data_IF_737960555257
#
_entry.id   IF_737960555257
#
_cell.length_a   1.000
_cell.length_b   1.000
_cell.length_c   1.000
_cell.angle_alpha   90.00
_cell.angle_beta   90.00
_cell.angle_gamma   90.00
#
_symmetry.space_group_name_H-M   'P 1'
#
loop_
_entity.id
_entity.type
_entity.pdbx_description
1 polymer ?
#
# COMPACT_ATOMS: atom_id res chain seq x y z
N UNK A 1 0.97 -2.87 9.55
CA UNK A 1 2.50 -1.79 9.48
C UNK A 1 3.61 -2.73 8.86
N UNK A 2 4.49 -3.68 9.39
CA UNK A 2 5.67 -4.07 9.18
C UNK A 2 5.08 -4.21 7.26
N UNK A 3 4.65 -5.81 7.09
CA UNK A 3 3.72 -6.28 5.91
C UNK A 3 3.95 -5.06 5.09
N UNK A 4 3.41 -4.24 5.34
CA UNK A 4 3.14 -3.07 4.11
C UNK A 4 4.42 -2.39 4.10
N UNK A 5 5.83 -1.69 5.35
CA UNK A 5 6.67 -1.36 4.72
C UNK A 5 8.32 -2.35 3.79
N UNK A 6 7.54 -3.86 4.05
CA UNK A 6 8.00 -4.45 3.41
C UNK A 6 8.30 -4.35 1.64
N UNK A 7 7.41 -3.95 1.21
CA UNK A 7 6.84 -3.92 0.11
C UNK A 7 7.63 -2.84 -0.53
N UNK A 8 7.76 -1.36 0.32
CA UNK A 8 8.73 0.01 0.37
C UNK A 8 10.19 -0.35 0.20
N UNK A 9 10.52 -1.50 1.08
CA UNK A 9 12.12 -1.33 1.31
C UNK A 9 12.58 -3.08 0.28
N UNK A 10 12.30 -3.56 -0.55
CA UNK A 10 12.01 -4.71 -0.80
C UNK A 10 13.23 -4.70 -1.92
N UNK A 11 13.90 -5.45 -2.42
CA UNK A 11 15.09 -5.90 -3.29
C UNK A 11 16.51 -5.08 -2.80
N UNK A 12 15.98 -4.33 -1.89
CA UNK A 12 17.76 -3.53 -1.33
C UNK A 12 17.97 -3.26 0.61
N UNK A 13 16.86 -3.85 0.71
CA UNK A 13 17.35 -4.34 2.74
C UNK A 13 17.58 -5.42 2.89
N UNK A 14 18.40 -5.39 4.06
CA UNK A 14 19.10 -6.90 4.34
C UNK A 14 17.68 -7.24 5.49
N UNK A 15 17.61 -8.92 5.36
CA UNK A 15 17.08 -9.61 6.51
C UNK A 15 17.13 -9.29 7.31
N UNK A 16 18.15 -9.47 8.10
CA UNK A 16 17.80 -9.60 9.60
C UNK A 16 17.56 -8.49 9.68
N UNK A 17 18.34 -6.70 9.39
CA UNK A 17 17.62 -5.55 10.29
C UNK A 17 15.91 -5.38 10.01
N UNK A 18 15.20 -6.10 8.64
CA UNK A 18 14.24 -6.32 8.34
C UNK A 18 13.29 -6.84 10.03
N UNK A 19 13.88 -8.03 10.21
CA UNK A 19 13.08 -8.74 11.17
C UNK A 19 13.29 -7.86 12.53
N UNK A 20 14.48 -7.31 12.88
CA UNK A 20 14.54 -6.28 14.14
C UNK A 20 13.40 -5.24 13.84
N UNK A 21 13.02 -4.92 12.48
CA UNK A 21 12.57 -3.87 12.85
C UNK A 21 10.68 -4.61 12.70
N UNK A 22 10.39 -5.21 12.10
CA UNK A 22 9.22 -6.24 12.19
C UNK A 22 8.72 -6.23 13.93
N UNK A 23 10.02 -6.58 14.84
CA UNK A 23 9.27 -6.75 16.09
C UNK A 23 9.45 -6.22 16.54
N UNK A 24 9.70 -4.69 16.35
CA UNK A 24 9.97 -3.03 17.33
C UNK A 24 8.95 -2.63 16.70
N UNK A 25 8.07 -2.94 15.28
CA UNK A 25 6.86 -2.17 15.04
C UNK A 25 5.76 -2.93 15.58
N UNK A 26 6.05 -4.36 15.45
CA UNK A 26 4.34 -5.08 15.96
C UNK A 26 4.58 -4.86 17.97
N UNK A 27 5.53 -4.90 18.69
CA UNK A 27 5.64 -4.96 20.17
C UNK A 27 5.31 -3.25 20.20
N UNK A 28 5.79 -1.93 19.67
CA UNK A 28 5.58 -1.10 20.48
C UNK A 28 4.74 0.59 19.26
N UNK A 29 5.61 0.46 18.29
CA UNK A 29 4.88 1.19 16.99
C UNK A 29 3.24 1.03 16.85
N UNK A 30 3.04 -0.41 16.78
CA UNK A 30 1.76 -0.36 15.93
C UNK A 30 0.71 -0.25 17.30
N UNK A 31 0.88 -1.10 18.33
CA UNK A 31 0.03 -1.32 19.67
C UNK A 31 -0.43 0.20 20.27
N UNK A 32 0.44 0.75 20.44
CA UNK A 32 0.21 2.21 20.43
C UNK A 32 -0.71 2.84 19.62
N UNK A 33 -0.63 3.01 18.62
CA UNK A 33 -1.43 3.45 17.28
C UNK A 33 -2.86 3.08 17.77
N UNK A 34 -2.96 1.49 17.71
CA UNK A 34 -4.11 1.00 18.07
C UNK A 34 -4.82 1.06 19.35
N UNK A 35 -4.35 1.44 20.81
CA UNK A 35 -4.58 1.32 21.60
C UNK A 35 -5.16 2.74 21.45
N UNK A 36 -4.44 4.35 21.01
CA UNK A 36 -5.25 5.25 21.09
C UNK A 36 -6.80 5.09 19.97
N UNK A 37 -7.00 4.48 19.51
CA UNK A 37 -8.24 4.21 18.75
C UNK A 37 -9.25 3.47 19.25
N UNK A 38 -8.83 1.99 19.28
CA UNK A 38 -9.39 0.93 19.52
C UNK A 38 -9.43 0.52 20.98
N UNK A 39 -8.47 1.04 22.08
CA UNK A 39 -9.26 1.04 23.30
C UNK A 39 -10.25 2.02 23.71
N UNK A 40 -11.26 1.88 24.45
CA UNK A 40 -11.88 2.76 25.40
C UNK A 40 -11.36 4.09 26.10
N UNK A 41 -10.16 3.44 26.67
CA UNK A 41 -9.57 4.27 27.45
C UNK A 41 -8.68 5.60 26.12
N UNK A 42 -8.59 5.09 25.13
CA UNK A 42 -7.61 5.85 23.72
C UNK A 42 -8.37 7.16 23.71
N UNK A 43 -7.11 8.17 23.78
CA UNK A 43 -7.51 9.60 24.01
C UNK A 43 -8.49 9.54 22.08
N UNK A 44 -7.85 9.49 21.25
CA UNK A 44 -8.62 9.22 19.75
C UNK A 44 -10.07 8.78 19.41
N UNK A 45 -10.33 7.54 20.74
CA UNK A 45 -11.49 7.01 21.17
C UNK A 45 -12.24 8.20 21.77
N UNK A 46 -11.98 8.54 22.67
CA UNK A 46 -12.43 9.29 23.64
C UNK A 46 -13.24 10.70 22.75
N UNK A 47 -12.42 10.93 21.92
CA UNK A 47 -12.92 12.56 21.18
C UNK A 47 -13.75 11.93 19.82
N UNK A 48 -14.15 10.67 19.75
CA UNK A 48 -14.90 9.77 18.61
C UNK A 48 -14.51 9.67 17.72
N UNK A 49 -13.01 9.49 17.46
CA UNK A 49 -12.71 8.64 16.54
C UNK A 49 -13.29 7.48 15.87
N UNK A 50 -13.42 7.23 14.71
CA UNK A 50 -14.18 6.32 14.14
C UNK A 50 -12.90 5.78 12.85
N UNK A 51 -12.34 4.43 13.17
CA UNK A 51 -11.69 3.77 12.39
C UNK A 51 -12.33 1.89 12.51
N UNK A 52 -13.20 1.74 11.99
CA UNK A 52 -13.78 0.41 12.19
C UNK A 52 -12.63 -0.58 12.15
N UNK A 53 -11.84 -0.83 10.88
CA UNK A 53 -11.17 -1.93 10.56
C UNK A 53 -9.33 -1.46 10.37
N UNK A 54 -8.53 0.03 9.99
CA UNK A 54 -7.79 -0.15 10.30
C UNK A 54 -7.14 1.16 9.21
N UNK A 55 -8.02 1.66 8.34
CA UNK A 55 -7.65 2.88 7.43
C UNK A 55 -6.62 3.77 7.80
N UNK A 56 -6.19 3.95 9.14
CA UNK A 56 -5.18 4.62 9.22
C UNK A 56 -4.92 3.72 10.50
N UNK A 57 -5.32 3.01 11.50
CA UNK A 57 -4.16 2.28 12.72
C UNK A 57 -3.38 0.96 11.60
N UNK A 58 -3.75 0.92 10.74
CA UNK A 58 -3.02 -0.07 10.05
C UNK A 58 -2.30 0.67 8.80
N UNK A 59 -2.92 1.09 8.15
CA UNK A 59 -2.72 1.60 6.19
C UNK A 59 -1.81 2.88 6.22
N UNK A 60 -2.24 3.82 7.31
CA UNK A 60 -2.12 5.04 7.06
C UNK A 60 -0.43 5.09 7.37
N UNK A 61 -0.48 4.62 8.84
CA UNK A 61 0.26 4.25 9.73
C UNK A 61 1.46 3.78 9.02
N UNK A 62 1.10 2.42 8.24
CA UNK A 62 2.13 1.70 7.70
C UNK A 62 2.38 2.26 6.34
N UNK A 63 1.89 2.95 5.56
CA UNK A 63 2.06 3.77 4.39
C UNK A 63 3.07 4.79 4.42
N UNK A 64 3.01 5.72 5.60
CA UNK A 64 3.61 6.66 6.18
C UNK A 64 5.14 6.43 6.75
N UNK A 65 5.29 5.56 7.40
CA UNK A 65 5.91 4.31 7.89
C UNK A 65 6.76 3.81 6.87
N UNK A 66 6.32 3.30 5.57
CA UNK A 66 6.59 3.21 4.19
C UNK A 66 7.89 4.33 3.62
N UNK A 67 6.95 5.15 3.77
CA UNK A 67 7.82 6.82 3.28
C UNK A 67 9.27 6.95 3.96
N UNK A 68 9.00 6.79 4.97
CA UNK A 68 10.25 7.10 5.95
C UNK A 68 11.31 6.05 5.64
N UNK A 69 10.95 5.20 5.72
CA UNK A 69 11.97 3.74 5.72
C UNK A 69 12.39 3.87 3.94
N UNK A 70 11.70 4.41 3.22
CA UNK A 70 12.18 4.39 1.42
C UNK A 70 13.33 5.64 1.72
N UNK A 71 13.07 6.76 2.62
CA UNK A 71 13.92 7.83 2.42
C UNK A 71 15.62 7.89 2.96
N UNK A 72 15.03 6.42 4.24
CA UNK A 72 16.57 6.37 5.15
C UNK A 72 17.34 5.44 4.16
N UNK A 73 16.75 4.17 3.93
CA UNK A 73 17.09 3.30 2.53
C UNK A 73 18.09 3.90 1.67
N UNK A 74 17.43 4.85 0.55
CA UNK A 74 17.64 5.09 -0.61
C UNK A 74 17.14 3.97 -1.29
N UNK A 75 16.77 4.84 -2.64
CA UNK A 75 16.25 4.06 -4.04
C UNK A 75 17.07 2.90 -4.17
N UNK A 76 16.51 2.36 -5.21
CA UNK A 76 17.32 0.80 -5.69
C UNK A 76 18.29 1.45 -6.97
N UNK A 77 19.20 0.74 -7.07
CA UNK A 77 20.29 0.89 -8.12
C UNK A 77 19.78 0.81 -9.68
N UNK A 78 20.28 1.92 -10.00
CA UNK A 78 19.88 2.82 -11.21
C UNK A 78 18.16 3.19 -11.34
N UNK A 79 17.71 2.71 -10.29
CA UNK A 79 15.74 3.46 -10.68
C UNK A 79 16.14 5.02 -10.70
N UNK A 80 17.18 5.92 -10.55
CA UNK A 80 17.19 7.60 -11.03
C UNK A 80 18.50 7.43 -12.02
N UNK A 81 18.70 8.47 -12.71
CA UNK A 81 19.81 8.51 -13.62
C UNK A 81 20.12 10.15 -12.83
N UNK A 82 21.49 10.21 -13.49
CA UNK A 82 21.94 11.48 -13.03
C UNK A 82 21.20 12.90 -13.13
N UNK A 83 21.09 12.74 -14.40
CA UNK A 83 19.60 13.98 -14.89
C UNK A 83 18.49 14.27 -14.21
N UNK A 84 18.57 13.27 -13.49
CA UNK A 84 17.30 13.29 -12.70
C UNK A 84 16.07 12.48 -13.08
N UNK A 85 16.23 11.94 -14.14
CA UNK A 85 15.55 10.74 -15.35
C UNK A 85 14.77 10.08 -14.88
N UNK A 86 13.85 9.01 -14.18
CA UNK A 86 13.27 7.80 -13.60
C UNK A 86 13.78 6.60 -14.89
N UNK A 87 13.93 5.21 -14.58
CA UNK A 87 13.53 4.75 -15.35
C UNK A 87 12.64 3.65 -14.81
N UNK A 88 12.08 3.09 -15.46
CA UNK A 88 10.95 1.75 -15.18
C UNK A 88 11.61 0.44 -15.01
N UNK A 89 11.61 0.21 -13.55
CA UNK A 89 11.30 -0.93 -12.83
C UNK A 89 10.49 -2.06 -12.82
N UNK A 90 9.47 -2.73 -14.22
CA UNK A 90 8.43 -3.60 -14.00
C UNK A 90 8.96 -4.50 -12.96
N UNK A 91 7.38 -4.97 -12.50
CA UNK A 91 7.10 -6.41 -11.41
C UNK A 91 7.41 -7.60 -12.32
N UNK A 92 8.45 -8.21 -12.10
CA UNK A 92 8.75 -9.83 -12.98
C UNK A 92 8.11 -10.39 -13.37
N UNK A 93 6.80 -10.56 -13.16
CA UNK A 93 5.51 -11.56 -12.96
C UNK A 93 3.96 -10.58 -12.94
N UNK A 94 3.63 -10.32 -13.53
CA UNK A 94 2.18 -9.29 -13.40
C UNK A 94 1.27 -10.28 -13.06
N UNK A 95 0.87 -11.92 -14.04
CA UNK A 95 -0.09 -12.37 -13.63
C UNK A 95 -0.03 -13.64 -12.51
N UNK A 96 1.38 -13.31 -11.81
CA UNK A 96 1.49 -13.36 -10.53
C UNK A 96 1.04 -12.28 -9.45
N UNK A 97 1.16 -11.22 -9.57
CA UNK A 97 1.19 -10.05 -8.79
C UNK A 97 -0.65 -9.91 -8.63
N UNK A 98 -1.47 -10.30 -9.92
CA UNK A 98 -2.66 -10.38 -9.97
C UNK A 98 -3.05 -11.32 -8.59
N UNK A 99 -2.49 -12.52 -9.12
CA UNK A 99 -2.92 -13.71 -7.99
C UNK A 99 -3.30 -13.14 -6.16
N UNK A 100 -1.48 -12.23 -6.17
CA UNK A 100 -1.51 -11.98 -5.19
C UNK A 100 -2.24 -10.62 -4.85
N UNK A 101 -2.91 -10.07 -5.82
CA UNK A 101 -4.18 -8.89 -5.24
C UNK A 101 -5.13 -9.79 -5.18
N UNK A 102 -5.67 -10.93 -5.64
CA UNK A 102 -6.78 -11.82 -5.63
C UNK A 102 -7.25 -12.68 -3.92
N UNK A 103 -5.54 -12.91 -3.77
CA UNK A 103 -5.63 -13.61 -2.06
C UNK A 103 -5.87 -12.14 -1.14
N UNK A 104 -5.38 -11.08 -1.37
CA UNK A 104 -5.07 -10.22 -0.42
C UNK A 104 -6.85 -9.75 -0.28
N UNK A 105 -7.68 -9.96 -1.77
CA UNK A 105 -8.80 -9.37 -1.81
C UNK A 105 -9.77 -10.03 -1.14
N UNK A 106 -9.85 -11.44 -1.33
CA UNK A 106 -10.33 -12.16 -0.44
C UNK A 106 -10.12 -12.45 1.04
N UNK A 107 -9.03 -12.44 1.78
CA UNK A 107 -8.27 -11.85 3.19
C UNK A 107 -9.26 -10.40 3.30
N UNK A 108 -9.40 -9.60 2.70
CA UNK A 108 -10.10 -8.41 3.38
C UNK A 108 -11.38 -8.98 3.70
N UNK A 109 -12.31 -9.72 3.49
CA UNK A 109 -13.08 -10.13 3.96
C UNK A 109 -12.86 -10.97 5.06
N UNK A 110 -11.84 -11.49 6.07
CA UNK A 110 -11.59 -11.91 7.04
C UNK A 110 -10.64 -10.38 7.80
N UNK A 111 -10.96 -9.29 7.28
CA UNK A 111 -9.98 -8.02 7.75
C UNK A 111 -11.61 -7.09 7.92
N UNK A 112 -12.14 -6.94 7.43
CA UNK A 112 -13.12 -5.90 7.14
C UNK A 112 -14.56 -6.34 8.14
N UNK A 113 -15.42 -7.67 7.62
CA UNK A 113 -15.99 -8.55 8.63
C UNK A 113 -15.62 -9.20 9.28
N UNK A 114 -14.72 -9.61 9.52
CA UNK A 114 -13.59 -10.39 10.91
C UNK A 114 -13.75 -9.07 12.10
N UNK A 115 -13.25 -8.01 11.70
CA UNK A 115 -13.61 -6.95 12.28
C UNK A 115 -14.54 -6.07 13.17
N UNK A 116 -15.59 -6.94 13.27
CA UNK A 116 -17.02 -7.38 14.07
C UNK A 116 -16.65 -7.85 15.47
N UNK A 117 -15.46 -8.70 15.56
CA UNK A 117 -15.08 -9.92 16.36
C UNK A 117 -16.40 -10.65 16.81
N UNK A 118 -17.39 -10.95 16.29
CA UNK A 118 -18.11 -11.52 16.32
C UNK A 118 -19.18 -12.42 14.86
N UNK A 119 -19.06 -13.88 14.93
CA UNK A 119 -20.46 -14.30 13.95
C UNK A 119 -21.13 -14.32 13.85
N UNK A 120 -21.96 -14.06 14.39
CA UNK A 120 -23.28 -13.33 14.77
C UNK A 120 -23.42 -12.08 14.45
N UNK A 121 -22.72 -10.85 13.91
CA UNK A 121 -23.27 -9.81 14.03
C UNK A 121 -23.81 -9.52 12.06
N UNK A 122 -25.04 -8.87 12.49
CA UNK A 122 -26.01 -9.33 11.45
C UNK A 122 -25.09 -8.29 10.05
N UNK A 123 -23.83 -6.96 10.59
CA UNK A 123 -23.15 -6.03 10.00
C UNK A 123 -22.25 -6.79 8.92
N UNK A 124 -21.95 -8.02 9.14
CA UNK A 124 -21.00 -8.81 8.10
C UNK A 124 -21.65 -8.46 6.51
N UNK A 125 -22.54 -8.60 6.90
CA UNK A 125 -22.80 -8.92 5.36
C UNK A 125 -22.86 -7.24 4.20
N UNK A 126 -22.91 -6.56 4.99
CA UNK A 126 -23.08 -5.12 4.93
C UNK A 126 -21.72 -4.64 4.47
N UNK A 127 -20.70 -4.72 5.51
CA UNK A 127 -19.38 -4.55 5.59
C UNK A 127 -18.44 -5.53 4.27
N UNK A 128 -19.16 -6.90 4.12
CA UNK A 128 -19.04 -7.78 3.24
C UNK A 128 -18.69 -7.04 1.71
N UNK A 129 -20.20 -6.55 1.81
CA UNK A 129 -20.59 -5.60 0.18
C UNK A 129 -19.60 -4.31 0.26
N UNK A 130 -19.87 -3.59 1.30
CA UNK A 130 -18.74 -2.37 0.89
C UNK A 130 -17.61 -2.36 1.09
N UNK A 131 -17.07 -3.45 1.51
CA UNK A 131 -15.51 -3.74 1.08
C UNK A 131 -15.05 -4.59 -0.49
N UNK A 132 -16.36 -5.26 -0.92
CA UNK A 132 -16.17 -5.52 -2.49
C UNK A 132 -16.25 -4.58 -3.75
N UNK A 133 -17.79 -3.39 -2.91
CA UNK A 133 -18.07 -2.34 -4.11
C UNK A 133 -16.74 -1.39 -4.23
N UNK A 134 -16.25 -1.10 -2.73
CA UNK A 134 -14.91 -0.13 -3.15
C UNK A 134 -13.75 -0.81 -3.81
N UNK A 135 -13.30 -1.74 -3.36
CA UNK A 135 -12.22 -2.90 -4.09
C UNK A 135 -12.82 -2.91 -5.78
N UNK A 136 -13.83 -3.31 -6.28
CA UNK A 136 -14.06 -3.16 -7.52
C UNK A 136 -14.00 -1.81 -8.29
N UNK A 137 -14.65 -0.80 -7.70
CA UNK A 137 -14.55 0.66 -8.34
C UNK A 137 -13.15 1.43 -7.93
N UNK A 138 -12.49 0.84 -7.05
CA UNK A 138 -11.38 1.13 -7.18
C UNK A 138 -10.21 0.93 -8.52
N UNK A 139 -10.41 -0.20 -8.51
CA UNK A 139 -9.73 -1.03 -9.74
C UNK A 139 -10.13 -0.79 -10.87
N UNK A 140 -11.55 -0.84 -11.27
CA UNK A 140 -11.70 0.14 -12.44
C UNK A 140 -11.47 1.51 -12.71
N UNK A 141 -11.72 2.37 -11.60
CA UNK A 141 -11.58 3.90 -11.80
C UNK A 141 -9.90 4.01 -12.24
N UNK A 142 -8.90 3.16 -11.50
CA UNK A 142 -7.88 3.42 -12.33
C UNK A 142 -7.39 2.88 -13.63
N UNK A 143 -8.10 1.87 -13.71
CA UNK A 143 -7.92 1.20 -15.01
C UNK A 143 -8.36 2.44 -16.08
N UNK A 144 -9.54 3.02 -15.56
CA UNK A 144 -9.58 3.68 -16.79
C UNK A 144 -9.67 5.26 -16.61
N UNK A 145 -8.91 5.76 -15.68
CA UNK A 145 -8.13 6.73 -15.30
C UNK A 145 -6.53 6.80 -16.20
N UNK A 146 -5.92 5.64 -15.80
CA UNK A 146 -4.83 5.15 -17.49
C UNK A 146 -4.76 4.95 -18.31
N UNK A 147 -6.74 4.05 -18.65
CA UNK A 147 -6.41 4.80 -20.33
C UNK A 147 -7.38 5.81 -20.90
N UNK A 148 -8.07 6.70 -20.23
CA UNK A 148 -7.80 8.19 -20.58
C UNK A 148 -6.75 9.25 -20.55
N UNK A 149 -5.99 8.37 -19.58
CA UNK A 149 -5.05 9.94 -19.53
C UNK A 149 -3.77 9.70 -20.33
N UNK A 150 -3.45 8.06 -20.62
CA UNK A 150 -2.12 7.70 -21.21
C UNK A 150 -2.26 6.44 -22.65
N UNK A 151 -3.82 6.94 -23.22
CA UNK A 151 -4.00 5.36 -23.55
C UNK A 151 -4.31 3.94 -24.01
N UNK A 152 -3.77 3.72 -22.72
CA UNK A 152 -4.01 2.37 -22.07
C UNK A 152 -4.11 2.05 -21.34
N UNK A 153 -5.21 1.17 -20.45
CA UNK A 153 -5.32 1.04 -19.20
C UNK A 153 -3.97 0.11 -18.62
N UNK A 154 -3.46 0.45 -17.88
CA UNK A 154 -2.50 -0.04 -16.49
C UNK A 154 -2.85 -0.68 -16.03
N UNK A 155 -2.59 -2.68 -16.22
CA UNK A 155 -3.14 -3.48 -15.50
C UNK A 155 -2.24 -3.71 -13.73
N UNK A 156 -1.26 -3.31 -13.28
CA UNK A 156 -0.68 -3.06 -12.62
C UNK A 156 -0.86 -1.46 -11.40
N UNK A 157 -2.00 -0.74 -12.09
CA UNK A 157 -2.47 0.30 -11.52
C UNK A 157 -3.72 0.07 -11.30
N UNK A 158 -4.34 -1.32 -12.01
CA UNK A 158 -5.90 -2.27 -11.75
C UNK A 158 -5.45 -2.73 -10.49
N UNK A 159 -4.71 -3.33 -10.42
CA UNK A 159 -4.24 -3.88 -9.14
C UNK A 159 -4.36 -2.86 -8.00
N UNK A 160 -3.57 -1.94 -7.95
CA UNK A 160 -3.47 -1.34 -6.57
C UNK A 160 -4.75 -0.52 -6.55
N UNK A 161 -5.55 -0.03 -7.63
CA UNK A 161 -6.81 0.81 -7.65
C UNK A 161 -7.39 -0.21 -6.63
N UNK A 162 -7.16 -1.42 -7.27
CA UNK A 162 -8.42 -2.30 -6.15
C UNK A 162 -7.94 -2.00 -4.70
N UNK A 163 -6.21 -2.46 -4.29
CA UNK A 163 -5.71 -2.55 -3.01
C UNK A 163 -6.25 -1.43 -2.50
N UNK A 164 -6.31 0.26 -2.98
CA UNK A 164 -6.46 1.56 -2.59
C UNK A 164 -8.17 1.49 -1.59
N UNK A 165 -9.00 1.16 -2.93
CA UNK A 165 -10.27 1.06 -3.04
C UNK A 165 -10.56 0.19 -1.83
N UNK A 166 -10.07 -1.41 -1.23
CA UNK A 166 -10.05 -1.80 0.08
C UNK A 166 -9.53 -1.37 1.21
N UNK A 167 -8.13 -0.33 1.15
CA UNK A 167 -7.69 0.14 2.24
C UNK A 167 -8.47 1.48 2.30
N UNK A 168 -9.20 2.65 1.59
CA UNK A 168 -9.73 3.75 1.91
C UNK A 168 -11.26 3.00 2.26
N UNK A 169 -12.04 2.10 1.88
CA UNK A 169 -13.20 1.72 2.98
C UNK A 169 -13.04 1.22 3.90
N UNK A 170 -11.52 0.63 4.61
CA UNK A 170 -11.47 0.08 5.82
C UNK A 170 -11.80 0.84 6.88
N UNK A 171 -11.65 1.74 6.92
CA UNK A 171 -12.58 3.03 8.28
C UNK A 171 -13.79 2.83 8.14
N UNK A 172 -14.51 3.14 7.32
CA UNK A 172 -15.86 3.27 7.00
C UNK A 172 -16.61 1.66 6.39
N UNK A 173 -16.01 1.01 6.47
CA UNK A 173 -16.90 -0.02 5.79
C UNK A 173 -18.64 -0.58 6.75
N UNK A 174 -18.14 -0.13 8.29
CA UNK A 174 -19.43 -0.38 8.91
C UNK A 174 -20.20 0.81 9.04
N UNK A 175 -20.00 1.59 8.60
CA UNK A 175 -20.77 3.18 9.11
C UNK A 175 -21.07 3.79 7.81
N UNK A 176 -20.52 3.49 6.57
CA UNK A 176 -21.07 3.84 5.23
C UNK A 176 -22.30 3.28 4.01
N UNK A 177 -22.90 3.55 3.42
CA UNK A 177 -24.20 3.64 2.23
C UNK A 177 -23.50 2.59 1.53
N UNK A 178 -23.75 1.22 0.71
CA UNK A 178 -22.65 1.39 -0.49
C UNK A 178 -22.91 1.73 -1.82
N UNK A 179 -23.69 2.78 -1.61
CA UNK A 179 -23.35 4.06 -2.98
C UNK A 179 -22.25 4.61 -2.75
N UNK A 180 -22.34 4.84 -1.34
CA UNK A 180 -20.53 5.72 -0.83
C UNK A 180 -19.59 4.88 -0.93
N UNK A 181 -19.45 3.20 -0.61
CA UNK A 181 -18.80 2.71 -0.79
C UNK A 181 -17.99 2.52 -2.42
N UNK A 182 -18.88 2.61 -3.28
CA UNK A 182 -18.44 2.96 -5.13
C UNK A 182 -17.48 4.13 -5.02
N UNK A 183 -17.72 5.26 -4.50
CA UNK A 183 -17.45 6.87 -4.27
C UNK A 183 -16.14 6.65 -4.24
N UNK A 184 -16.15 6.15 -2.67
CA UNK A 184 -14.70 5.89 -2.23
C UNK A 184 -13.59 5.24 -2.77
N UNK A 185 -14.18 4.02 -3.10
CA UNK A 185 -13.19 3.41 -4.21
C UNK A 185 -12.83 3.81 -5.44
N UNK A 186 -13.92 4.31 -6.31
CA UNK A 186 -13.31 4.99 -7.46
C UNK A 186 -12.19 6.76 -7.25
N UNK A 187 -12.73 7.06 -6.10
CA UNK A 187 -11.75 8.09 -5.69
C UNK A 187 -10.35 7.55 -5.43
N UNK A 188 -10.35 6.71 -4.27
CA UNK A 188 -8.84 5.86 -4.38
C UNK A 188 -8.05 5.31 -5.31
N UNK A 189 -8.91 4.62 -6.31
CA UNK A 189 -8.07 4.16 -7.39
C UNK A 189 -8.03 5.12 -8.50
N UNK A 190 -8.18 6.69 -8.39
CA UNK A 190 -7.92 7.52 -8.80
C UNK A 190 -6.64 8.16 -8.02
N UNK A 191 -6.61 8.11 -7.18
CA UNK A 191 -5.86 8.80 -5.91
C UNK A 191 -4.23 7.87 -6.34
N UNK A 192 -4.45 6.82 -6.77
CA UNK A 192 -3.07 5.87 -6.50
C UNK A 192 -2.80 6.23 -7.70
N UNK A 193 -2.74 6.45 -9.03
CA UNK A 193 -1.77 6.72 -9.99
C UNK A 193 -1.30 8.34 -9.77
N UNK A 194 -2.26 9.21 -9.22
CA UNK A 194 -1.83 10.40 -9.10
C UNK A 194 -0.38 10.41 -7.90
N UNK A 195 -0.84 9.25 -6.62
CA UNK A 195 -0.01 9.44 -5.83
C UNK A 195 1.39 8.34 -6.21
N UNK A 196 1.47 7.57 -7.29
CA UNK A 196 2.48 6.88 -7.78
C UNK A 196 3.60 7.92 -7.93
N UNK A 197 2.77 8.41 -9.07
CA UNK A 197 3.64 9.46 -10.14
C UNK A 197 4.33 10.61 -9.27
N UNK A 198 3.45 10.94 -8.11
CA UNK A 198 4.19 12.09 -7.18
C UNK A 198 5.16 11.65 -6.57
N UNK A 199 5.42 9.90 -5.85
CA UNK A 199 6.51 9.53 -4.94
C UNK A 199 7.36 9.53 -5.76
N UNK A 200 7.26 8.87 -6.80
CA UNK A 200 8.15 8.92 -8.17
C UNK A 200 9.56 9.80 -7.94
N UNK A 201 8.06 10.76 -8.59
CA UNK A 201 8.94 12.20 -8.78
C UNK A 201 9.64 12.92 -7.63
N UNK A 202 9.57 12.38 -6.41
CA UNK A 202 9.84 12.98 -5.19
C UNK A 202 11.25 11.78 -4.56
N UNK A 203 11.31 11.18 -6.18
CA UNK A 203 12.52 10.13 -5.67
C UNK A 203 12.46 9.08 -4.19
N UNK A 204 11.34 9.02 -3.87
CA UNK A 204 10.85 8.11 -3.00
C UNK A 204 10.52 6.73 -3.76
N UNK A 205 11.34 5.99 -4.05
CA UNK A 205 11.56 4.36 -4.64
C UNK A 205 10.82 3.45 -3.76
N UNK A 206 9.85 3.25 -4.23
CA UNK A 206 8.79 2.42 -3.79
C UNK A 206 8.46 1.15 -4.61
N UNK A 207 8.83 -0.10 -4.52
CA UNK A 207 8.48 -0.75 -5.51
C UNK A 207 6.78 -1.44 -6.12
N UNK A 208 6.17 -1.56 -5.18
CA UNK A 208 4.73 -1.87 -4.92
C UNK A 208 4.08 -1.04 -4.95
N UNK A 209 4.46 0.67 -4.87
CA UNK A 209 3.24 1.09 -4.32
C UNK A 209 2.98 1.47 -3.16
N UNK A 210 3.42 1.02 -2.14
CA UNK A 210 3.14 0.85 -0.96
C UNK A 210 2.21 2.11 0.13
N UNK A 211 3.31 3.63 0.01
CA UNK A 211 2.84 4.92 -0.02
C UNK A 211 2.18 4.99 -0.65
N UNK A 212 1.63 5.00 -1.69
CA UNK A 212 0.12 5.45 -2.38
C UNK A 212 -0.87 4.71 -1.92
N UNK A 213 -0.47 3.37 -2.09
CA UNK A 213 -2.01 2.46 -1.92
C UNK A 213 -2.30 2.41 0.07
N UNK A 214 -1.18 2.35 0.81
CA UNK A 214 -1.47 2.50 1.91
C UNK A 214 -1.85 4.05 2.89
N UNK A 215 -0.40 4.81 2.52
CA UNK A 215 -0.45 6.20 2.74
C UNK A 215 -1.41 7.18 2.59
N UNK A 216 -1.71 7.18 1.38
CA UNK A 216 -2.52 8.15 0.76
C UNK A 216 -3.77 7.83 1.03
N UNK A 217 -4.50 6.53 0.62
CA UNK A 217 -5.52 6.28 0.27
C UNK A 217 -6.35 6.03 1.69
N UNK A 218 -5.32 5.37 3.14
CA UNK A 218 -5.38 5.23 3.98
C UNK A 218 -5.91 6.33 4.68
N UNK A 219 -5.24 7.36 4.55
CA UNK A 219 -5.71 8.66 4.82
C UNK A 219 -6.67 9.25 4.53
N UNK A 220 -6.99 9.37 3.27
CA UNK A 220 -8.22 9.50 2.37
C UNK A 220 -9.27 8.52 3.03
N UNK A 221 -9.49 7.13 2.97
CA UNK A 221 -10.32 6.70 3.55
C UNK A 221 -10.69 6.85 4.95
N UNK A 222 -9.60 7.48 5.82
CA UNK A 222 -10.10 7.98 7.29
C UNK A 222 -11.26 9.27 7.41
N UNK A 223 -10.41 10.00 6.21
CA UNK A 223 -10.99 11.26 6.51
C UNK A 223 -12.18 11.31 5.17
N UNK A 224 -12.76 10.39 4.48
CA UNK A 224 -14.18 9.81 4.03
C UNK A 224 -15.21 9.48 4.73
N UNK A 225 -14.72 8.83 6.18
CA UNK A 225 -15.42 8.39 7.18
C UNK A 225 -16.36 9.89 7.88
N UNK A 226 -15.15 10.82 7.85
CA UNK A 226 -16.31 12.03 8.40
C UNK A 226 -17.29 12.53 6.98
N UNK A 227 -16.96 12.60 6.28
CA UNK A 227 -18.00 13.05 4.85
C UNK A 227 -19.33 12.23 4.91
N UNK A 228 -18.94 10.46 4.51
CA UNK A 228 -19.58 9.48 4.42
C UNK A 228 -20.40 8.99 4.89
N UNK A 229 -19.76 8.91 6.78
CA UNK A 229 -21.03 7.98 7.37
C UNK A 229 -22.18 8.74 7.85
N UNK A 230 -23.22 7.95 7.83
CA UNK A 230 -24.19 7.81 8.53
C UNK A 230 -25.17 8.63 9.51
N UNK A 231 -24.22 8.50 10.64
CA UNK A 231 -24.16 9.13 11.57
C UNK A 231 -23.01 9.67 11.65
N UNK A 232 -23.26 11.80 11.75
CA UNK A 232 -22.24 12.38 11.72
C UNK A 232 -21.42 12.97 10.99
N UNK A 233 -21.50 12.36 9.69
CA UNK A 233 -20.76 12.65 8.52
C UNK A 233 -21.23 13.61 7.87
N UNK A 234 -20.86 14.87 7.39
CA UNK A 234 -21.16 15.98 6.69
C UNK A 234 -21.87 15.82 5.89
N UNK A 235 -21.84 14.97 4.62
CA UNK A 235 -22.92 14.96 3.87
C UNK A 235 -24.22 14.33 4.61
N UNK A 236 -24.25 13.47 5.94
CA UNK A 236 -25.50 13.36 6.74
C UNK A 236 -26.17 14.67 7.33
N UNK A 237 -25.47 15.58 7.29
CA UNK A 237 -25.83 16.37 8.44
C UNK A 237 -25.37 16.46 9.39
N UNK A 238 -24.31 16.02 10.02
CA UNK A 238 -23.35 15.96 11.17
C UNK A 238 -22.17 16.96 10.97
N UNK A 239 -22.01 17.91 10.26
CA UNK A 239 -21.79 19.21 10.32
C UNK A 239 -20.17 18.86 9.97
N UNK A 240 -19.06 19.25 10.56
CA UNK A 240 -17.88 18.98 10.54
C UNK A 240 -17.29 18.74 11.54
N UNK A 241 -17.64 18.49 12.56
CA UNK A 241 -17.09 17.98 13.95
C UNK A 241 -16.46 16.53 13.49
N UNK A 242 -17.24 15.22 13.27
CA UNK A 242 -17.02 14.44 12.49
C UNK A 242 -15.44 13.97 11.79
N UNK A 243 -15.77 15.01 10.87
CA UNK A 243 -14.29 15.01 9.65
C UNK A 243 -13.10 15.70 10.16
N UNK A 244 -13.39 16.83 11.18
CA UNK A 244 -12.49 17.38 12.10
C UNK A 244 -11.54 16.50 13.13
N UNK A 245 -12.50 15.24 14.16
CA UNK A 245 -12.21 14.22 14.54
C UNK A 245 -11.32 13.45 14.13
N UNK A 246 -11.45 12.76 12.39
CA UNK A 246 -10.90 12.24 11.77
C UNK A 246 -9.80 12.80 11.37
N UNK A 247 -9.63 14.03 10.55
CA UNK A 247 -8.25 14.76 10.16
C UNK A 247 -7.13 15.10 11.17
N UNK A 248 -7.57 15.44 12.49
CA UNK A 248 -6.81 15.63 14.19
C UNK A 248 -6.22 13.83 13.43
N UNK A 249 -6.78 12.94 13.75
CA UNK A 249 -6.66 11.18 14.41
C UNK A 249 -5.95 11.01 13.09
N UNK A 250 -6.22 11.26 11.90
CA UNK A 250 -4.99 10.51 10.97
C UNK A 250 -3.97 11.09 10.70
N UNK A 251 -4.11 12.34 11.15
CA UNK A 251 -2.32 13.27 11.11
C UNK A 251 -1.30 12.99 12.67
N UNK A 252 -2.23 12.53 13.45
CA UNK A 252 -1.41 11.98 14.59
C UNK A 252 -0.79 10.79 14.60
N UNK A 253 -1.42 9.51 13.65
CA UNK A 253 -1.48 8.21 13.54
C UNK A 253 -0.08 8.51 12.42
N UNK A 254 -0.69 9.19 11.25
CA UNK A 254 0.78 9.31 10.32
C UNK A 254 1.71 9.83 11.24
N UNK A 255 1.90 10.72 11.45
CA UNK A 255 2.86 11.53 11.89
C UNK A 255 4.26 10.61 13.05
N UNK A 256 3.11 10.04 13.72
CA UNK A 256 3.75 8.76 14.91
C UNK A 256 3.97 7.83 14.00
N UNK A 257 3.51 7.07 12.72
CA UNK A 257 4.31 6.08 12.18
C UNK A 257 5.30 6.13 11.19
N UNK A 258 5.25 7.58 10.70
CA UNK A 258 6.75 8.44 9.70
C UNK A 258 7.87 8.34 10.84
N UNK A 259 7.12 9.50 12.07
CA UNK A 259 8.68 9.86 12.79
C UNK A 259 9.37 8.49 13.47
N UNK A 260 8.57 7.43 14.28
CA UNK A 260 9.10 6.17 14.38
C UNK A 260 9.61 5.43 13.60
N UNK A 261 9.61 5.06 12.40
CA UNK A 261 9.85 4.34 11.38
C UNK A 261 11.09 5.05 11.07
N UNK A 262 11.29 6.33 10.65
CA UNK A 262 12.43 7.62 10.32
C UNK A 262 13.66 7.23 11.44
N UNK A 263 13.18 7.14 13.09
CA UNK A 263 14.07 7.31 13.65
C UNK A 263 14.57 5.82 13.97
N UNK A 264 14.11 4.69 14.03
CA UNK A 264 14.28 3.49 13.89
C UNK A 264 15.19 2.78 12.56
N UNK A 265 14.57 3.01 11.55
CA UNK A 265 15.52 2.91 10.32
C UNK A 265 16.81 3.55 10.74
N UNK A 266 16.31 5.29 10.86
CA UNK A 266 18.16 6.00 10.89
C UNK A 266 18.93 5.28 11.85
N UNK A 267 18.49 4.66 13.26
CA UNK A 267 19.00 4.14 14.46
C UNK A 267 19.71 2.82 13.70
N UNK A 268 19.18 1.90 12.85
CA UNK A 268 19.33 0.73 12.26
C UNK A 268 20.69 1.25 10.92
N UNK A 269 20.24 2.19 10.14
CA UNK A 269 21.06 2.27 9.42
C UNK A 269 22.66 3.00 10.17
N UNK A 270 22.58 3.69 11.14
CA UNK A 270 23.98 4.08 11.84
C UNK A 270 24.86 2.76 12.71
N UNK A 271 24.25 1.70 12.97
CA UNK A 271 24.18 0.79 14.05
C UNK A 271 25.14 -0.52 13.29
N UNK A 272 23.74 -1.24 12.74
CA UNK A 272 24.22 -2.76 11.90
C UNK A 272 24.00 -2.41 10.65
N UNK A 273 23.35 -1.26 10.07
CA UNK A 273 23.41 -1.26 8.57
C UNK A 273 21.84 -2.16 8.03
N UNK A 274 21.16 -1.29 7.05
CA UNK A 274 20.11 -2.00 6.45
C UNK A 274 20.05 -2.35 5.39
N UNK A 275 20.78 -1.51 4.48
CA UNK A 275 20.95 -1.94 3.03
C UNK A 275 22.19 -2.98 3.08
N UNK A 276 21.72 -3.70 1.89
CA UNK A 276 22.82 -4.29 0.78
C UNK A 276 23.73 -3.66 0.19
N UNK A 277 24.40 -4.64 -0.04
CA UNK A 277 25.83 -3.90 -1.24
C UNK A 277 25.19 -3.79 -2.88
N UNK A 278 26.16 -3.18 -3.27
CA UNK A 278 25.55 -3.13 -4.84
C UNK A 278 25.57 -4.56 -5.53
N UNK A 279 26.69 -4.84 -5.45
CA UNK A 279 26.88 -6.46 -5.91
C UNK A 279 25.48 -7.39 -5.48
N UNK A 280 25.46 -7.29 -4.34
CA UNK A 280 24.05 -7.94 -4.01
C UNK A 280 22.80 -8.13 -4.63
N UNK A 281 22.43 -6.59 -4.30
CA UNK A 281 21.40 -5.83 -5.48
C UNK A 281 21.06 -5.95 -6.55
N UNK A 282 22.73 -6.48 -7.42
CA UNK A 282 22.37 -6.99 -8.75
C UNK A 282 22.38 -8.47 -9.10
N UNK A 283 22.69 -8.96 -8.05
CA UNK A 283 22.93 -10.89 -8.37
C UNK A 283 21.19 -11.32 -7.72
N UNK A 284 20.97 -10.14 -6.96
CA UNK A 284 19.48 -10.74 -6.78
C UNK A 284 19.25 -11.50 -4.89
N UNK A 285 18.57 -10.66 -4.27
CA UNK A 285 18.24 -11.03 -2.80
C UNK A 285 18.16 -12.46 -3.14
N UNK A 286 17.39 -12.93 -3.30
CA UNK A 286 16.85 -14.48 -3.36
C UNK A 286 18.38 -15.43 -3.21
N UNK A 287 19.38 -15.42 -4.25
CA UNK A 287 20.79 -15.26 -3.99
C UNK A 287 21.44 -15.02 -2.55
N UNK A 288 21.69 -13.76 -2.86
CA UNK A 288 22.63 -12.92 -1.60
C UNK A 288 22.16 -13.06 -0.50
N UNK A 289 21.10 -13.20 -0.28
CA UNK A 289 20.35 -13.50 1.35
C UNK A 289 19.64 -15.01 1.42
N UNK A 290 19.59 -16.00 1.04
CA UNK A 290 18.74 -16.93 1.10
C UNK A 290 19.13 -18.23 0.47
N UNK A 291 20.27 -18.02 -0.79
CA UNK A 291 21.71 -18.62 -1.50
C UNK A 291 20.63 -20.03 -2.53
N UNK A 292 19.20 -19.67 -2.68
CA UNK A 292 18.60 -20.04 -3.60
C UNK A 292 17.67 -19.33 -4.33
N UNK A 293 17.80 -19.48 -5.57
CA UNK A 293 17.12 -18.47 -6.84
C UNK A 293 15.65 -18.87 -6.91
N UNK A 294 14.87 -18.21 -6.71
CA UNK A 294 13.10 -17.98 -7.14
C UNK A 294 12.75 -18.65 -8.36
N UNK A 295 13.61 -18.74 -9.35
CA UNK A 295 13.37 -19.05 -10.45
C UNK A 295 14.42 -19.21 -11.12
N UNK A 296 14.03 -20.96 -11.74
CA UNK A 296 15.23 -21.41 -12.60
C UNK A 296 15.63 -21.04 -14.17
N UNK A 297 17.11 -20.77 -14.08
CA UNK A 297 17.34 -20.09 -15.20
C UNK A 297 17.30 -20.42 -16.35
N UNK A 298 16.91 -21.74 -16.58
CA UNK A 298 15.99 -22.54 -17.55
C UNK A 298 14.60 -21.99 -18.29
N UNK A 299 14.16 -21.28 -17.71
CA UNK A 299 12.65 -20.69 -17.78
C UNK A 299 13.09 -19.37 -18.89
N UNK A 300 13.84 -18.21 -18.07
CA UNK A 300 13.93 -16.81 -18.84
C UNK A 300 15.13 -16.16 -19.82
N UNK A 301 15.06 -17.28 -21.03
CA UNK A 301 16.08 -16.67 -21.70
C UNK A 301 15.08 -16.15 -22.84
N UNK A 302 14.63 -14.90 -23.09
CA UNK A 302 13.79 -14.52 -23.77
C UNK A 302 14.44 -14.52 -25.53
N UNK A 303 15.74 -15.02 -25.38
CA UNK A 303 16.90 -14.89 -26.97
C UNK A 303 16.71 -16.77 -27.09
N UNK A 304 16.49 -17.56 -26.25
CA UNK A 304 16.80 -19.02 -26.72
C UNK A 304 15.87 -19.72 -27.29
N UNK A 305 14.74 -19.08 -27.27
CA UNK A 305 13.28 -19.31 -27.89
C UNK A 305 13.39 -18.35 -29.44
N UNK A 306 14.02 -17.66 -29.77
CA UNK A 306 14.58 -16.42 -31.10
C UNK A 306 15.66 -17.92 -31.78
N UNK A 307 16.57 -18.58 -31.30
CA UNK A 307 17.73 -19.03 -31.54
C UNK A 307 16.93 -20.17 -32.49
N UNK A 308 15.90 -21.04 -31.35
CA UNK A 308 15.44 -22.33 -31.72
C UNK A 308 14.47 -22.33 -32.95
N UNK A 309 14.57 -21.15 -33.29
CA UNK A 309 13.22 -20.76 -34.47
C UNK A 309 13.79 -20.78 -35.53
N UNK A 310 15.24 -20.80 -35.93
CA UNK A 310 15.56 -21.12 -36.98
C UNK A 310 15.56 -19.86 -38.36
N UNK A 311 14.94 -18.42 -37.22
CA UNK A 311 14.95 -16.58 -37.95
C UNK A 311 16.22 -15.64 -37.69
N UNK A 312 16.82 -15.40 -38.64
CA UNK A 312 17.56 -14.43 -38.67
C UNK A 312 16.57 -13.49 -38.72
N UNK A 313 16.57 -12.95 -37.35
CA UNK A 313 16.00 -11.62 -37.51
C UNK A 313 17.07 -10.39 -37.38
N UNK A 314 17.45 -9.51 -38.11
CA UNK A 314 17.65 -8.23 -38.52
C UNK A 314 17.24 -7.23 -37.32
N UNK A 315 18.09 -6.24 -36.55
CA UNK A 315 17.30 -5.06 -35.75
C UNK A 315 16.59 -4.15 -36.60
N UNK A 316 15.68 -4.01 -37.33
CA UNK A 316 15.34 -3.24 -38.00
C UNK A 316 13.56 -3.39 -37.77
N UNK A 317 12.88 -4.38 -37.57
CA UNK A 317 11.82 -4.36 -37.18
C UNK A 317 10.76 -4.19 -36.11
N UNK A 318 11.33 -3.18 -35.19
CA UNK A 318 10.82 -2.87 -34.25
C UNK A 318 10.79 -0.61 -34.48
N UNK A 319 10.14 -0.53 -35.03
CA UNK A 319 9.24 0.86 -35.15
C UNK A 319 8.20 1.01 -34.52
#
# INVERSE_FOLDING_TARGET
>A
MATIISGAVAERMKFSPYLVFSLIATVFIYPLAGHWVWSPDGWLNKIGMLDFAGSAVVHSLGGWGALAAALVLGPRSGKYNRDGSMNVMPGHNLPLAALGAFILWFGWFGFNPGSTLSGLDLNIARIAINTNLAAAAGGTAAALFTLFRYGKADPSMGINGSLGGLVAITAGCAYVEPISSLIIGAIAGMLIVIAVRFFDRMKADDPVGAIAVHGVCGTFGTLAVGIFAEKGGFLYGGGFHLLSVQALGVLAISLWGFATTYALFYAMKKTVGIRVTVDEETEGLDLAEHGMAAYNEMEYNPFATVQNLGGKMTPNNFK
#
